data_IF_463959939265
#
_entry.id   IF_463959939265
#
_cell.length_a   1.000
_cell.length_b   1.000
_cell.length_c   1.000
_cell.angle_alpha   90.00
_cell.angle_beta   90.00
_cell.angle_gamma   90.00
#
_symmetry.space_group_name_H-M   'P 1'
#
loop_
_entity.id
_entity.type
_entity.pdbx_description
1 polymer ?
#
# COMPACT_ATOMS: atom_id res chain seq x y z
N UNK A 1 16.98 20.95 -0.33
CA UNK A 1 17.29 21.05 -1.71
C UNK A 1 18.77 21.77 -1.61
N UNK A 2 19.77 20.49 -1.71
CA UNK A 2 21.07 20.16 -1.56
C UNK A 2 21.97 20.75 -2.04
N UNK A 3 21.80 21.75 -3.23
CA UNK A 3 22.48 22.26 -4.22
C UNK A 3 23.85 22.19 -4.69
N UNK A 4 23.65 20.33 -4.33
CA UNK A 4 25.25 19.85 -5.14
C UNK A 4 24.50 18.36 -5.40
N UNK A 5 25.56 17.41 -6.17
CA UNK A 5 25.02 16.44 -6.17
C UNK A 5 25.41 15.64 -4.92
N UNK A 6 23.97 14.44 -4.92
CA UNK A 6 24.81 13.59 -3.48
C UNK A 6 25.33 12.65 -3.88
N UNK A 7 26.10 12.00 -2.84
CA UNK A 7 26.50 11.19 -2.71
C UNK A 7 25.76 9.63 -2.94
N UNK A 8 26.43 8.57 -2.87
CA UNK A 8 25.92 7.05 -3.09
C UNK A 8 24.88 6.91 -1.37
N UNK A 9 25.61 7.05 -0.64
CA UNK A 9 24.85 6.73 0.89
C UNK A 9 23.17 7.62 1.00
N UNK A 10 23.33 9.14 0.51
CA UNK A 10 22.34 9.80 0.50
C UNK A 10 21.29 9.48 -1.05
N UNK A 11 22.08 9.11 -1.81
CA UNK A 11 21.38 9.04 -2.95
C UNK A 11 20.42 7.05 -2.73
N UNK A 12 20.85 6.60 -1.42
CA UNK A 12 20.07 5.59 -0.93
C UNK A 12 19.13 5.91 -0.18
N UNK A 13 19.44 6.58 0.93
CA UNK A 13 18.56 7.58 1.80
C UNK A 13 17.28 7.74 1.20
N UNK A 14 17.77 8.84 0.18
CA UNK A 14 16.67 9.50 -0.76
C UNK A 14 15.83 8.32 -0.94
N UNK A 15 16.61 7.11 -2.02
CA UNK A 15 15.70 6.00 -2.39
C UNK A 15 14.74 5.27 -1.55
N UNK A 16 15.07 5.03 -0.36
CA UNK A 16 14.10 4.32 0.76
C UNK A 16 13.05 5.28 1.16
N UNK A 17 13.34 6.77 1.57
CA UNK A 17 12.34 7.68 2.07
C UNK A 17 11.17 8.11 0.64
N UNK A 18 11.91 7.79 -0.56
CA UNK A 18 10.55 7.82 -1.23
C UNK A 18 10.08 6.71 -1.76
N UNK A 19 10.07 5.79 -1.24
CA UNK A 19 9.35 4.57 -1.47
C UNK A 19 7.58 4.81 -0.81
N UNK A 20 7.43 3.66 -1.09
CA UNK A 20 5.92 3.90 -0.86
C UNK A 20 5.71 3.91 0.78
N UNK A 21 6.12 3.12 1.10
CA UNK A 21 6.37 2.46 2.61
C UNK A 21 6.41 3.98 3.52
N UNK A 22 7.62 4.66 3.01
CA UNK A 22 7.95 5.66 3.57
C UNK A 22 7.50 6.74 3.36
N UNK A 23 7.37 7.28 2.05
CA UNK A 23 6.34 8.56 1.81
C UNK A 23 4.76 8.58 1.81
N UNK A 24 4.15 7.63 2.46
CA UNK A 24 2.93 7.74 3.11
C UNK A 24 2.49 8.69 2.87
N UNK A 25 3.13 9.70 3.63
CA UNK A 25 2.26 11.04 4.15
C UNK A 25 2.19 11.73 2.87
N UNK A 26 3.76 11.79 2.06
CA UNK A 26 2.83 12.36 0.34
C UNK A 26 1.72 11.89 -0.58
N UNK A 27 1.71 10.18 -0.61
CA UNK A 27 0.18 9.42 -0.86
C UNK A 27 -0.58 10.07 -0.64
N UNK A 28 -0.63 10.23 0.97
CA UNK A 28 -2.21 10.16 1.53
C UNK A 28 -3.00 11.13 1.14
N UNK A 29 -2.56 12.59 0.44
CA UNK A 29 -3.03 13.72 -0.32
C UNK A 29 -3.90 13.17 -1.61
N UNK A 30 -3.49 12.16 -2.03
CA UNK A 30 -4.21 11.47 -3.45
C UNK A 30 -5.07 10.57 -2.71
N UNK A 31 -4.60 9.38 -2.03
CA UNK A 31 -5.43 8.60 -1.13
C UNK A 31 -7.20 9.04 -0.70
N UNK A 32 -7.15 10.54 0.06
CA UNK A 32 -8.10 10.85 0.39
C UNK A 32 -8.88 11.30 -0.49
N UNK A 33 -8.67 11.40 -1.95
CA UNK A 33 -9.34 11.59 -3.30
C UNK A 33 -10.15 10.50 -3.56
N UNK A 34 -9.89 9.62 -3.17
CA UNK A 34 -10.69 7.65 -3.01
C UNK A 34 -12.43 7.94 -2.18
N UNK A 35 -12.92 7.45 -3.14
CA UNK A 35 -14.62 7.56 -2.55
C UNK A 35 -14.58 6.05 -1.54
N UNK A 36 -14.01 6.58 -0.03
CA UNK A 36 -14.35 5.66 1.28
C UNK A 36 -15.27 5.42 2.14
N UNK A 37 -16.36 6.29 2.13
CA UNK A 37 -17.14 6.45 3.06
C UNK A 37 -18.69 5.87 1.85
N UNK A 38 -19.54 5.05 3.10
CA UNK A 38 -21.27 4.83 2.33
C UNK A 38 -21.72 4.11 3.06
N UNK A 39 -23.04 3.76 2.76
CA UNK A 39 -23.67 2.89 3.93
C UNK A 39 -23.72 1.42 3.84
N UNK A 40 -23.10 1.13 2.50
CA UNK A 40 -22.39 -0.26 2.43
C UNK A 40 -20.65 -0.85 2.66
N UNK A 41 -20.35 0.34 3.69
CA UNK A 41 -18.57 0.47 3.41
C UNK A 41 -18.80 0.04 5.20
N UNK A 42 -18.55 -1.11 5.40
CA UNK A 42 -18.18 -1.75 7.09
C UNK A 42 -16.71 -1.21 7.83
N UNK A 43 -15.84 -1.67 6.56
CA UNK A 43 -14.81 -1.12 7.21
C UNK A 43 -13.98 -0.47 5.97
N UNK A 44 -13.38 1.05 6.24
CA UNK A 44 -12.78 1.82 5.26
C UNK A 44 -10.75 1.75 5.40
N UNK A 45 -10.52 2.81 4.79
CA UNK A 45 -9.28 2.97 5.23
C UNK A 45 -8.83 3.02 6.93
N UNK A 46 -7.24 2.34 7.18
CA UNK A 46 -6.72 2.37 8.60
C UNK A 46 -6.88 0.67 8.66
N UNK A 47 -7.42 0.09 8.41
CA UNK A 47 -7.42 -1.22 8.66
C UNK A 47 -6.55 -2.19 7.74
N UNK A 48 -6.77 -3.45 7.99
CA UNK A 48 -5.62 -4.31 6.58
C UNK A 48 -6.60 -4.96 5.93
N UNK A 49 -8.18 -4.77 5.75
CA UNK A 49 -8.73 -5.43 5.14
C UNK A 49 -9.92 -4.13 4.52
N UNK A 50 -10.35 -4.29 3.42
CA UNK A 50 -11.72 -3.43 3.70
C UNK A 50 -13.13 -4.32 3.37
N UNK A 51 -14.22 -4.17 3.55
CA UNK A 51 -15.62 -4.77 4.22
C UNK A 51 -16.22 -3.89 3.65
N UNK A 52 -17.45 -4.83 2.70
CA UNK A 52 -17.88 -3.94 2.12
C UNK A 52 -19.57 -5.23 2.17
N UNK A 53 -20.65 -4.58 2.68
CA UNK A 53 -21.97 -5.25 2.31
C UNK A 53 -22.65 -5.75 1.48
N UNK A 54 -22.89 -6.53 0.74
CA UNK A 54 -23.55 -7.29 0.22
C UNK A 54 -25.08 -7.56 -0.17
N UNK A 55 -25.67 -7.37 0.84
CA UNK A 55 -27.18 -7.56 1.45
C UNK A 55 -27.56 -8.64 2.16
N UNK A 56 -28.26 -9.23 2.58
CA UNK A 56 -28.79 -10.59 3.54
C UNK A 56 -27.59 -11.43 4.24
N UNK A 57 -27.52 -10.39 4.83
CA UNK A 57 -26.08 -10.72 6.19
C UNK A 57 -25.16 -11.22 5.93
N UNK A 58 -24.47 -10.96 4.73
CA UNK A 58 -23.16 -11.30 3.86
C UNK A 58 -22.46 -9.75 3.57
N UNK A 59 -21.25 -10.32 3.60
CA UNK A 59 -20.20 -9.47 3.34
C UNK A 59 -18.85 -9.39 2.55
N UNK A 60 -18.37 -9.01 1.87
CA UNK A 60 -17.33 -9.34 1.36
C UNK A 60 -15.90 -8.83 1.92
N UNK A 61 -14.69 -9.36 2.15
CA UNK A 61 -13.63 -8.96 2.93
C UNK A 61 -12.70 -8.92 1.18
N UNK A 62 -12.09 -7.79 1.36
CA UNK A 62 -10.81 -7.94 0.26
C UNK A 62 -9.72 -7.39 0.49
N UNK A 63 -8.51 -7.67 0.21
CA UNK A 63 -7.69 -6.86 0.44
C UNK A 63 -6.70 -7.07 -1.22
N UNK A 64 -5.96 -6.05 -1.51
CA UNK A 64 -4.96 -5.78 -2.80
C UNK A 64 -3.75 -5.59 -1.97
N UNK A 65 -2.34 -6.32 -2.11
CA UNK A 65 -1.27 -6.31 -1.68
C UNK A 65 0.16 -6.88 -3.46
N UNK A 66 0.62 -5.77 -3.71
CA UNK A 66 1.69 -5.77 -4.66
C UNK A 66 2.72 -6.03 -4.03
N UNK A 67 3.88 -7.32 -4.49
CA UNK A 67 4.98 -7.75 -3.98
C UNK A 67 5.98 -7.81 -5.11
N UNK A 68 6.39 -6.84 -5.76
CA UNK A 68 7.02 -6.34 -7.63
C UNK A 68 8.49 -7.34 -7.38
N UNK A 69 9.04 -6.69 -6.74
CA UNK A 69 10.47 -6.94 -6.44
C UNK A 69 10.89 -8.33 -5.99
N UNK A 70 10.43 -9.02 -4.74
CA UNK A 70 10.28 -10.23 -4.90
C UNK A 70 9.51 -11.30 -4.99
N UNK A 71 8.54 -11.36 -5.92
CA UNK A 71 8.15 -12.27 -7.05
C UNK A 71 8.82 -11.41 -8.04
N UNK A 72 9.63 -10.91 -8.55
CA UNK A 72 10.45 -10.85 -9.71
C UNK A 72 11.64 -11.69 -9.40
N UNK A 73 12.03 -11.96 -8.44
CA UNK A 73 12.83 -12.71 -7.97
C UNK A 73 13.00 -13.99 -7.43
N UNK A 74 12.04 -14.63 -6.44
CA UNK A 74 11.37 -15.28 -6.24
C UNK A 74 9.75 -15.64 -6.41
N UNK A 75 8.95 -15.91 -7.42
CA UNK A 75 7.65 -15.58 -7.56
C UNK A 75 6.70 -16.35 -6.29
N UNK A 76 7.70 -17.64 -6.06
CA UNK A 76 6.73 -18.39 -4.92
C UNK A 76 6.85 -17.87 -4.24
N UNK A 77 8.34 -17.21 -3.34
CA UNK A 77 8.27 -16.67 -1.99
C UNK A 77 7.54 -15.30 -1.84
N UNK A 78 7.57 -14.39 -2.85
CA UNK A 78 6.57 -13.37 -3.09
C UNK A 78 4.99 -13.51 -3.39
N UNK A 79 4.60 -14.63 -3.96
CA UNK A 79 3.55 -15.04 -4.02
C UNK A 79 2.79 -15.04 -2.61
N UNK A 80 3.83 -16.39 -1.96
CA UNK A 80 3.56 -16.70 -0.25
C UNK A 80 3.74 -15.50 0.69
N UNK A 81 4.29 -14.43 0.70
CA UNK A 81 4.31 -13.31 1.80
C UNK A 81 3.10 -12.41 0.93
N UNK A 82 2.91 -12.77 -0.28
CA UNK A 82 1.76 -11.47 -0.57
C UNK A 82 0.71 -12.23 -0.08
N UNK A 83 -0.17 -13.30 -0.06
CA UNK A 83 -1.08 -14.15 0.69
C UNK A 83 -0.91 -13.92 2.31
N UNK A 84 0.26 -14.14 2.96
CA UNK A 84 0.39 -13.86 4.34
C UNK A 84 0.19 -12.83 4.99
N UNK A 85 0.22 -11.97 4.56
CA UNK A 85 0.30 -10.53 4.84
C UNK A 85 -0.81 -9.50 4.58
#
# INVERSE_FOLDING_TARGET
>A
KLNRIPNLTELGIFSAMWNEHCSYKSSKIHLKKLHTKGKKIFQGPGENAGVIDIDDEDAIVFKIKSHNHPSFIEPYQGAATGVGG
#
